data_IF_173839350838
#
_entry.id   IF_173839350838
#
_cell.length_a   1.000
_cell.length_b   1.000
_cell.length_c   1.000
_cell.angle_alpha   90.00
_cell.angle_beta   90.00
_cell.angle_gamma   90.00
#
_symmetry.space_group_name_H-M   'P 1'
#
loop_
_entity.id
_entity.type
_entity.pdbx_description
1 polymer ?
#
# COMPACT_ATOMS: atom_id res chain seq x y z
N UNK A 1 27.53 29.36 -63.32
CA UNK A 1 27.84 31.17 -63.30
C UNK A 1 27.66 31.63 -61.37
N UNK A 2 28.61 31.72 -60.60
CA UNK A 2 28.70 32.42 -59.46
C UNK A 2 28.16 31.76 -58.02
N UNK A 3 29.01 32.15 -57.21
CA UNK A 3 29.22 31.24 -55.22
C UNK A 3 28.96 30.70 -54.69
N UNK A 4 29.85 30.26 -54.38
CA UNK A 4 29.79 30.12 -52.64
C UNK A 4 28.83 28.96 -51.52
N UNK A 5 29.25 27.91 -51.14
CA UNK A 5 29.96 28.52 -49.90
C UNK A 5 30.19 26.64 -49.03
N UNK A 6 31.58 26.67 -48.14
CA UNK A 6 31.86 25.68 -47.17
C UNK A 6 31.67 23.71 -47.30
N UNK A 7 33.04 23.68 -47.40
CA UNK A 7 32.86 22.09 -46.34
C UNK A 7 34.52 22.12 -45.86
N UNK A 8 34.84 22.82 -44.59
CA UNK A 8 35.78 22.50 -43.98
C UNK A 8 35.84 21.09 -43.50
N UNK A 9 36.66 20.72 -43.56
CA UNK A 9 37.17 19.53 -42.96
C UNK A 9 37.39 19.74 -41.59
N UNK A 10 37.06 18.77 -39.99
CA UNK A 10 37.93 19.40 -38.80
C UNK A 10 39.27 19.02 -38.77
N UNK A 11 40.13 20.01 -37.98
CA UNK A 11 41.27 19.60 -37.81
C UNK A 11 41.70 18.10 -36.63
N UNK A 12 42.91 17.46 -37.28
CA UNK A 12 42.66 16.22 -36.29
C UNK A 12 44.36 16.98 -35.47
N UNK A 13 43.67 17.32 -33.87
CA UNK A 13 44.67 17.69 -33.00
C UNK A 13 45.62 16.20 -32.65
N UNK A 14 46.70 16.23 -32.91
CA UNK A 14 47.54 15.04 -32.09
C UNK A 14 47.68 15.68 -30.86
N UNK A 15 47.25 14.43 -29.95
CA UNK A 15 47.69 14.49 -28.78
C UNK A 15 49.06 13.85 -28.22
N UNK A 16 50.08 14.69 -27.39
CA UNK A 16 51.29 14.30 -26.75
C UNK A 16 50.99 13.41 -26.09
N UNK A 17 51.85 12.24 -26.48
CA UNK A 17 52.37 10.91 -25.37
C UNK A 17 53.13 11.07 -24.28
N UNK A 18 52.22 11.04 -22.96
CA UNK A 18 52.84 11.42 -22.03
C UNK A 18 51.85 12.18 -20.94
N UNK A 19 50.39 11.60 -20.22
CA UNK A 19 50.44 11.95 -19.75
C UNK A 19 49.35 10.87 -18.74
N UNK A 20 50.41 10.11 -17.40
CA UNK A 20 49.32 8.94 -16.96
C UNK A 20 48.37 8.84 -16.45
N UNK A 21 47.74 8.34 -16.71
CA UNK A 21 45.71 7.66 -16.36
C UNK A 21 45.25 8.07 -15.18
N UNK A 22 45.53 9.21 -14.97
CA UNK A 22 44.48 9.97 -13.27
C UNK A 22 43.02 9.84 -14.26
N UNK A 23 42.31 8.67 -14.71
CA UNK A 23 40.70 8.36 -14.57
C UNK A 23 40.15 9.54 -13.60
N UNK A 24 39.54 10.53 -13.11
CA UNK A 24 39.33 10.82 -12.07
C UNK A 24 37.80 9.76 -11.91
N UNK A 25 37.80 9.01 -10.82
CA UNK A 25 36.39 8.64 -10.34
C UNK A 25 35.30 9.17 -10.22
N UNK A 26 34.69 9.35 -11.12
CA UNK A 26 33.22 9.39 -11.14
C UNK A 26 32.11 9.24 -10.08
N UNK A 27 31.89 10.05 -9.15
CA UNK A 27 31.35 9.25 -7.99
C UNK A 27 30.24 7.94 -8.96
N UNK A 28 30.44 6.58 -8.04
CA UNK A 28 29.75 6.11 -7.87
C UNK A 28 28.08 6.25 -7.57
N UNK A 29 27.51 6.59 -8.33
CA UNK A 29 25.87 6.77 -8.15
C UNK A 29 25.85 5.45 -7.49
N UNK A 30 25.40 4.83 -6.75
CA UNK A 30 25.02 3.57 -5.66
C UNK A 30 24.09 2.96 -6.86
N UNK A 31 24.59 1.42 -6.95
CA UNK A 31 23.14 0.79 -7.52
C UNK A 31 21.89 1.05 -7.03
N UNK A 32 20.90 1.23 -8.21
CA UNK A 32 19.70 1.54 -7.96
C UNK A 32 19.32 -0.19 -6.86
N UNK A 33 18.75 0.53 -6.25
CA UNK A 33 18.23 -0.44 -5.19
C UNK A 33 17.02 -1.70 -5.52
N UNK A 34 17.45 -2.52 -5.42
CA UNK A 34 15.85 -3.15 -5.46
C UNK A 34 14.69 -3.45 -4.97
N UNK A 35 14.20 -4.39 -4.82
CA UNK A 35 12.68 -3.87 -4.35
C UNK A 35 12.97 -4.77 -2.93
N UNK A 36 13.50 -5.82 -3.01
CA UNK A 36 14.06 -6.34 -1.45
C UNK A 36 14.61 -5.11 -0.59
N UNK A 37 15.46 -4.83 -1.16
CA UNK A 37 16.73 -4.27 -0.26
C UNK A 37 15.75 -2.70 -0.02
N UNK A 38 14.54 -1.63 -0.56
CA UNK A 38 14.14 -0.93 -0.70
C UNK A 38 12.90 -0.95 1.15
N UNK A 39 12.55 -2.48 0.99
CA UNK A 39 11.45 -3.19 2.02
C UNK A 39 12.26 -3.64 3.42
N UNK A 40 13.58 -4.25 2.85
CA UNK A 40 14.97 -3.76 3.64
C UNK A 40 14.88 -2.57 5.08
N UNK A 41 15.39 -1.64 3.96
CA UNK A 41 15.95 -0.27 4.25
C UNK A 41 14.37 0.66 5.30
N UNK A 42 13.17 -0.07 4.60
CA UNK A 42 12.20 0.68 5.27
C UNK A 42 12.11 -0.09 6.91
N UNK A 43 12.01 -1.28 7.05
CA UNK A 43 11.82 -2.06 8.11
C UNK A 43 13.13 -1.56 9.21
N UNK A 44 14.46 -1.65 8.80
CA UNK A 44 15.61 -1.29 9.45
C UNK A 44 15.45 0.13 9.98
N UNK A 45 15.19 1.34 9.55
CA UNK A 45 14.36 2.60 9.49
C UNK A 45 13.24 2.63 10.44
N UNK A 46 12.00 1.68 10.81
CA UNK A 46 11.20 1.65 11.18
C UNK A 46 11.46 1.00 12.35
N UNK A 47 12.57 0.19 13.08
CA UNK A 47 12.83 -0.54 13.93
C UNK A 47 14.05 0.67 14.77
N UNK A 48 14.54 1.38 14.07
CA UNK A 48 15.09 2.87 14.70
C UNK A 48 13.47 3.73 15.15
N UNK A 49 12.96 4.32 14.54
CA UNK A 49 11.54 4.89 15.19
C UNK A 49 11.16 4.40 16.54
N UNK A 50 11.06 3.06 16.67
CA UNK A 50 10.60 2.56 18.04
C UNK A 50 11.34 2.41 18.63
N UNK A 51 12.71 2.09 18.99
CA UNK A 51 13.98 2.01 19.60
C UNK A 51 13.52 3.40 20.97
N UNK A 52 13.35 3.58 21.73
CA UNK A 52 13.51 4.13 22.94
C UNK A 52 14.50 5.30 23.29
N UNK A 53 15.80 4.66 23.05
CA UNK A 53 17.04 5.34 23.22
C UNK A 53 17.76 6.13 22.01
N UNK A 54 16.96 6.76 21.31
CA UNK A 54 17.96 7.27 20.24
C UNK A 54 17.67 8.44 19.83
N UNK A 55 19.03 9.60 19.42
CA UNK A 55 18.95 10.71 19.32
C UNK A 55 18.16 11.06 18.08
N UNK A 56 17.62 12.37 18.73
CA UNK A 56 16.45 13.46 17.58
C UNK A 56 16.92 13.11 15.66
N UNK A 57 18.57 13.62 16.14
CA UNK A 57 18.84 13.95 14.69
C UNK A 57 18.78 12.28 13.67
N UNK A 58 19.03 10.96 14.82
CA UNK A 58 18.47 9.82 13.80
C UNK A 58 17.24 9.29 14.01
N UNK A 59 16.40 9.97 14.49
CA UNK A 59 15.03 9.78 14.28
C UNK A 59 14.89 10.41 13.16
N UNK A 60 14.84 12.02 12.29
CA UNK A 60 14.74 12.46 11.60
C UNK A 60 15.58 11.61 10.18
N UNK A 61 16.75 11.43 10.25
CA UNK A 61 17.49 10.43 8.92
C UNK A 61 16.67 9.38 8.90
N UNK A 62 16.18 8.60 9.86
CA UNK A 62 15.50 7.07 9.45
C UNK A 62 14.13 7.78 9.06
N UNK A 63 13.35 8.76 9.06
CA UNK A 63 12.08 9.11 8.29
C UNK A 63 12.70 9.90 6.59
N UNK A 64 13.34 10.65 6.03
CA UNK A 64 14.14 10.42 5.40
C UNK A 64 14.12 9.13 4.71
N UNK A 65 14.99 8.59 5.21
CA UNK A 65 15.14 6.87 4.55
C UNK A 65 14.16 6.14 4.04
N UNK A 66 12.85 6.37 4.98
CA UNK A 66 11.85 5.29 4.84
C UNK A 66 10.76 6.00 3.14
N UNK A 67 10.89 7.77 3.86
CA UNK A 67 10.41 8.24 2.84
C UNK A 67 11.13 8.07 1.06
N UNK A 68 12.09 8.45 0.95
CA UNK A 68 13.30 7.86 0.33
C UNK A 68 13.22 6.36 -0.92
N UNK A 69 12.60 5.52 0.39
CA UNK A 69 12.59 3.98 0.37
C UNK A 69 11.38 3.91 -0.34
N UNK A 70 9.86 5.02 0.32
CA UNK A 70 8.54 4.36 -0.30
C UNK A 70 8.99 4.97 -1.62
N UNK A 71 9.14 6.06 -2.13
CA UNK A 71 9.38 7.12 -3.23
C UNK A 71 10.09 5.91 -4.17
N UNK A 72 10.59 5.05 -3.98
CA UNK A 72 11.92 4.32 -4.69
C UNK A 72 10.77 3.22 -5.99
N UNK A 73 10.09 2.78 -4.47
CA UNK A 73 9.22 1.59 -4.27
C UNK A 73 8.05 2.33 -5.20
N UNK A 74 7.46 3.22 -5.15
CA UNK A 74 6.53 3.81 -6.19
C UNK A 74 7.34 4.03 -7.31
N UNK A 75 8.18 4.68 -7.93
CA UNK A 75 8.70 4.51 -8.74
C UNK A 75 9.11 3.38 -9.61
N UNK A 76 9.25 2.14 -9.05
CA UNK A 76 9.36 0.98 -9.41
C UNK A 76 7.88 0.08 -9.98
N UNK A 77 6.69 0.56 -9.10
CA UNK A 77 5.37 0.38 -9.24
C UNK A 77 4.57 0.99 -10.38
N UNK A 78 5.38 1.73 -10.57
CA UNK A 78 4.17 3.39 -11.48
C UNK A 78 4.53 2.76 -13.00
N UNK A 79 3.83 2.77 -14.16
CA UNK A 79 3.66 2.52 -15.19
C UNK A 79 4.82 3.56 -16.01
N UNK A 80 6.03 2.90 -16.52
CA UNK A 80 6.94 3.89 -17.38
C UNK A 80 6.22 3.65 -18.61
N UNK A 81 5.00 3.80 -19.11
CA UNK A 81 4.99 4.17 -20.23
C UNK A 81 5.45 5.84 -21.29
N UNK A 82 6.37 5.09 -21.54
CA UNK A 82 7.01 6.23 -22.28
C UNK A 82 6.24 6.91 -23.28
N UNK A 83 5.30 8.14 -23.24
CA UNK A 83 4.20 8.35 -23.74
C UNK A 83 4.78 9.09 -25.65
N UNK A 84 5.81 8.75 -25.97
CA UNK A 84 6.31 8.70 -27.27
C UNK A 84 6.75 7.97 -28.59
N UNK A 85 6.17 6.93 -28.08
CA UNK A 85 5.67 5.68 -29.89
C UNK A 85 4.35 5.47 -29.66
N UNK A 86 4.07 5.85 -30.67
CA UNK A 86 3.00 5.74 -31.97
C UNK A 86 2.87 4.29 -32.36
N UNK A 87 2.06 3.38 -31.86
CA UNK A 87 2.42 1.85 -32.88
C UNK A 87 1.15 0.95 -32.13
N UNK A 88 0.01 0.62 -32.43
CA UNK A 88 -1.35 -0.23 -31.98
C UNK A 88 -0.51 -1.53 -31.15
N UNK A 89 0.44 -1.73 -32.21
CA UNK A 89 0.91 -3.36 -32.13
C UNK A 89 1.73 -3.79 -31.03
N UNK A 90 3.09 -2.81 -31.17
CA UNK A 90 4.28 -2.31 -30.17
C UNK A 90 3.80 -1.92 -28.83
N UNK A 91 2.69 -1.47 -28.85
CA UNK A 91 2.29 -0.80 -27.80
C UNK A 91 1.55 -1.90 -26.57
N UNK A 92 0.94 -2.70 -27.18
CA UNK A 92 0.24 -4.60 -26.18
C UNK A 92 1.25 -5.28 -26.10
N UNK A 93 2.69 -5.46 -26.66
CA UNK A 93 3.85 -6.52 -26.11
C UNK A 93 4.13 -5.63 -25.25
N UNK A 94 4.48 -4.19 -24.81
CA UNK A 94 5.77 -3.71 -24.34
C UNK A 94 4.56 -3.62 -22.87
N UNK A 95 3.03 -3.11 -22.60
CA UNK A 95 2.29 -2.91 -22.02
C UNK A 95 2.23 -4.42 -20.98
N UNK A 96 2.48 -5.32 -21.95
CA UNK A 96 1.93 -6.46 -21.27
C UNK A 96 3.20 -7.33 -20.40
N UNK A 97 4.67 -6.65 -21.07
CA UNK A 97 5.57 -6.89 -20.39
C UNK A 97 5.84 -6.22 -19.40
N UNK A 98 5.41 -5.04 -19.02
CA UNK A 98 5.96 -3.97 -18.06
C UNK A 98 4.56 -4.18 -17.22
N UNK A 99 3.28 -4.67 -17.10
CA UNK A 99 2.68 -5.59 -16.43
C UNK A 99 3.57 -6.68 -15.48
N UNK A 100 3.51 -7.67 -16.67
CA UNK A 100 4.51 -8.43 -16.07
C UNK A 100 5.71 -8.82 -15.10
N UNK A 101 6.68 -7.51 -15.14
CA UNK A 101 7.43 -7.11 -14.18
C UNK A 101 7.00 -6.47 -13.17
N UNK A 102 6.10 -5.65 -13.32
CA UNK A 102 5.22 -4.93 -11.88
C UNK A 102 4.50 -5.99 -11.32
N UNK A 103 3.87 -6.93 -11.57
CA UNK A 103 3.39 -8.14 -11.12
C UNK A 103 4.31 -9.32 -10.34
N UNK A 104 5.74 -8.92 -10.75
CA UNK A 104 6.56 -9.62 -10.00
C UNK A 104 7.16 -8.78 -9.27
N UNK A 105 7.65 -7.73 -8.96
CA UNK A 105 7.69 -6.55 -7.74
C UNK A 105 7.05 -6.89 -7.09
N UNK A 106 5.81 -6.66 -7.34
CA UNK A 106 4.40 -6.65 -5.84
C UNK A 106 4.25 -8.44 -5.63
N UNK A 107 4.73 -9.05 -6.20
CA UNK A 107 4.85 -10.47 -5.72
C UNK A 107 6.55 -10.24 -4.56
N UNK A 108 7.64 -9.85 -5.00
CA UNK A 108 9.09 -9.91 -4.03
C UNK A 108 8.80 -9.33 -2.81
N UNK A 109 7.93 -8.19 -2.95
CA UNK A 109 7.81 -6.68 -2.50
C UNK A 109 6.58 -7.58 -1.01
N UNK A 110 5.41 -8.50 -1.59
CA UNK A 110 4.53 -9.03 -0.65
C UNK A 110 5.54 -10.12 0.05
N UNK A 111 6.47 -10.88 0.09
CA UNK A 111 6.90 -11.93 0.37
C UNK A 111 7.42 -10.83 1.63
N UNK A 112 8.76 -10.21 0.88
CA UNK A 112 9.44 -9.48 1.82
C UNK A 112 8.62 -8.59 3.25
N UNK A 113 7.63 -8.13 3.01
CA UNK A 113 7.01 -7.67 4.10
C UNK A 113 6.08 -8.56 4.45
N UNK A 114 5.68 -9.52 4.23
CA UNK A 114 5.10 -10.19 5.43
C UNK A 114 6.78 -10.60 5.78
N UNK A 115 7.50 -11.50 5.34
CA UNK A 115 8.53 -11.98 6.33
C UNK A 115 8.93 -10.97 7.44
N UNK A 116 8.63 -9.69 7.09
CA UNK A 116 9.84 -8.99 7.87
C UNK A 116 8.65 -8.39 8.79
N UNK A 117 7.39 -8.29 8.85
CA UNK A 117 6.45 -7.99 9.55
C UNK A 117 6.31 -6.36 9.52
N UNK A 118 6.91 -6.04 8.31
CA UNK A 118 6.63 -4.63 8.14
C UNK A 118 5.64 -3.93 7.74
N UNK A 119 4.08 -4.82 7.66
CA UNK A 119 2.99 -3.84 7.87
C UNK A 119 2.40 -3.10 9.13
N UNK A 120 2.60 -4.01 10.39
CA UNK A 120 2.01 -3.40 11.31
C UNK A 120 3.37 -3.01 12.01
N UNK A 121 4.62 -2.61 11.41
CA UNK A 121 5.26 -1.26 11.94
C UNK A 121 5.17 -0.12 11.02
N UNK A 122 4.36 0.01 9.97
CA UNK A 122 4.16 1.07 8.96
C UNK A 122 2.94 1.62 9.74
N UNK A 123 1.91 0.55 10.37
CA UNK A 123 0.76 1.35 10.44
C UNK A 123 0.86 1.69 11.69
N UNK A 124 1.79 1.09 12.62
CA UNK A 124 2.12 1.94 13.96
C UNK A 124 3.17 3.22 14.08
N UNK A 125 3.71 3.44 13.21
CA UNK A 125 4.33 4.33 13.08
C UNK A 125 3.89 5.84 12.02
N UNK A 126 2.80 5.23 11.27
CA UNK A 126 2.17 6.05 9.96
C UNK A 126 1.82 7.71 10.47
N UNK A 127 2.00 8.04 11.56
CA UNK A 127 1.98 9.31 11.72
C UNK A 127 3.20 10.48 12.35
N UNK A 128 4.21 9.20 12.30
CA UNK A 128 5.60 9.73 12.08
C UNK A 128 5.87 10.16 10.61
N UNK A 129 5.14 9.08 9.99
CA UNK A 129 5.90 9.65 8.56
C UNK A 129 5.43 10.46 8.30
N UNK A 130 6.14 11.78 6.97
CA UNK A 130 5.70 12.86 6.52
C UNK A 130 4.03 12.77 5.78
N UNK A 131 3.22 13.30 5.60
CA UNK A 131 1.91 13.66 4.91
C UNK A 131 1.82 12.67 3.51
N UNK A 132 2.83 13.34 2.77
CA UNK A 132 3.08 12.72 1.10
C UNK A 132 3.90 11.49 1.39
N UNK A 133 4.75 11.34 2.10
CA UNK A 133 5.27 9.44 2.30
C UNK A 133 4.23 8.84 2.40
N UNK A 134 3.12 8.82 3.06
CA UNK A 134 2.19 8.23 3.87
C UNK A 134 1.07 7.99 2.52
N UNK A 135 0.87 8.82 1.51
CA UNK A 135 0.64 8.30 0.43
C UNK A 135 0.92 6.58 -0.28
N UNK A 136 2.17 7.53 -0.53
CA UNK A 136 3.31 5.61 -0.80
C UNK A 136 2.66 4.74 0.08
N UNK A 137 2.53 4.65 1.40
CA UNK A 137 1.94 3.31 1.83
C UNK A 137 1.18 3.19 1.73
N UNK A 138 0.08 4.18 1.23
CA UNK A 138 -1.71 3.40 1.29
C UNK A 138 -1.10 3.06 -0.26
N UNK A 139 -0.78 3.60 -1.39
CA UNK A 139 -0.12 3.27 -2.45
C UNK A 139 0.10 1.70 -3.11
N UNK A 140 1.36 1.64 -2.01
CA UNK A 140 1.77 0.19 -1.92
C UNK A 140 0.68 -0.83 -1.19
N UNK A 141 -0.16 -0.25 -0.41
CA UNK A 141 -0.72 -1.44 1.03
C UNK A 141 -1.76 -1.84 -0.59
N UNK A 142 -2.68 -1.04 -0.70
CA UNK A 142 -3.20 -1.06 -2.35
C UNK A 142 -2.84 -2.12 -3.41
N UNK A 143 -1.59 -2.04 -3.90
CA UNK A 143 -1.12 -2.66 -5.23
C UNK A 143 -1.12 -4.04 -4.11
N UNK A 144 -0.73 -4.72 -3.11
CA UNK A 144 -0.63 -5.47 -2.57
C UNK A 144 -1.88 -6.49 -2.01
N UNK A 145 -2.72 -5.81 -1.62
CA UNK A 145 -4.16 -6.04 -1.19
C UNK A 145 -5.20 -6.70 -2.39
N UNK A 146 -4.51 -5.80 -3.66
CA UNK A 146 -5.22 -6.15 -4.90
C UNK A 146 -4.54 -7.67 -5.50
N UNK A 147 -3.42 -8.44 -5.02
CA UNK A 147 -2.47 -9.35 -5.76
C UNK A 147 -3.22 -10.72 -5.06
N UNK A 148 -3.44 -11.46 -6.48
CA UNK A 148 -4.08 -12.69 -5.55
C UNK A 148 -2.73 -13.94 -6.39
N UNK A 149 -2.23 -14.80 -5.74
CA UNK A 149 -1.67 -15.45 -5.84
C UNK A 149 -3.14 -16.92 -6.62
N UNK A 150 -3.43 -17.44 -7.65
CA UNK A 150 -4.17 -18.39 -7.53
C UNK A 150 -5.70 -17.61 -6.57
N UNK A 151 -6.08 -18.44 -5.96
CA UNK A 151 -6.99 -17.78 -5.56
C UNK A 151 -7.53 -17.26 -4.05
N UNK A 152 -6.38 -16.92 -3.55
CA UNK A 152 -5.94 -16.35 -2.60
C UNK A 152 -4.94 -14.88 -2.50
N UNK A 153 -4.88 -13.99 -1.96
CA UNK A 153 -4.20 -13.29 -1.77
C UNK A 153 -3.51 -13.40 -0.62
N UNK A 154 -1.95 -13.29 -0.67
CA UNK A 154 -1.26 -13.81 0.75
C UNK A 154 -1.19 -12.57 1.55
N UNK A 155 -1.21 -11.20 1.23
CA UNK A 155 -0.94 -10.54 2.26
C UNK A 155 -2.67 -10.10 3.14
N UNK A 156 -4.11 -10.48 2.29
CA UNK A 156 -4.73 -10.71 2.74
C UNK A 156 -4.76 -11.74 3.56
N UNK A 157 -4.14 -13.15 3.31
CA UNK A 157 -4.31 -13.96 4.78
C UNK A 157 -3.14 -13.96 6.06
N UNK A 158 -2.19 -13.11 5.67
CA UNK A 158 -1.69 -12.78 6.71
C UNK A 158 -2.32 -11.21 7.14
N UNK A 159 -3.23 -10.74 7.21
CA UNK A 159 -3.94 -10.10 7.97
C UNK A 159 -5.11 -10.94 8.63
N UNK A 160 -5.57 -11.34 8.12
CA UNK A 160 -6.25 -12.64 8.46
C UNK A 160 -5.73 -13.78 9.87
N UNK A 161 -4.16 -14.16 9.78
CA UNK A 161 -3.75 -14.58 10.86
C UNK A 161 -3.21 -14.00 11.77
N UNK A 162 -3.22 -12.27 11.81
CA UNK A 162 -3.01 -11.11 12.39
C UNK A 162 -4.15 -9.89 13.08
N UNK A 163 -5.59 -9.80 13.38
CA UNK A 163 -6.46 -9.25 13.42
C UNK A 163 -6.00 -8.15 14.44
N UNK A 164 -4.90 -8.06 14.79
CA UNK A 164 -4.52 -6.99 15.96
C UNK A 164 -4.14 -5.70 15.06
N UNK A 165 -3.84 -6.31 13.82
CA UNK A 165 -3.50 -5.21 12.31
C UNK A 165 -5.04 -4.06 12.25
N UNK A 166 -5.81 -4.87 12.19
CA UNK A 166 -7.43 -4.61 11.42
C UNK A 166 -7.78 -3.21 12.65
N UNK A 167 -7.12 -3.97 14.42
CA UNK A 167 -8.10 -3.05 14.76
C UNK A 167 -6.69 -1.74 15.57
N UNK A 168 -5.74 -1.77 14.55
CA UNK A 168 -4.56 -0.91 14.58
C UNK A 168 -5.04 0.19 13.73
N UNK A 169 -5.17 -0.51 12.33
CA UNK A 169 -6.27 0.45 11.81
C UNK A 169 -7.27 1.61 11.83
N UNK A 170 -8.27 0.67 12.68
CA UNK A 170 -9.14 1.35 13.53
C UNK A 170 -9.01 2.33 14.74
N UNK A 171 -8.35 1.96 15.24
CA UNK A 171 -7.66 2.83 16.47
C UNK A 171 -7.37 4.41 15.59
N UNK A 172 -6.42 4.01 14.52
CA UNK A 172 -6.05 5.19 13.42
C UNK A 172 -6.91 5.99 13.26
N UNK A 173 -8.08 5.94 13.48
CA UNK A 173 -9.10 7.27 12.90
C UNK A 173 -9.43 8.24 13.54
N UNK A 174 -9.39 8.04 15.29
CA UNK A 174 -9.36 8.83 16.10
C UNK A 174 -8.26 9.91 16.32
N UNK A 175 -7.16 10.08 15.05
CA UNK A 175 -6.49 10.95 14.59
C UNK A 175 -6.93 11.64 13.56
N UNK A 176 -7.37 12.55 13.54
CA UNK A 176 -7.73 13.89 13.08
C UNK A 176 -7.19 14.13 11.18
N UNK A 177 -5.95 14.15 11.76
CA UNK A 177 -5.04 15.05 10.42
C UNK A 177 -4.46 13.68 9.42
N UNK A 178 -4.79 12.58 9.91
CA UNK A 178 -4.00 10.69 9.32
C UNK A 178 -5.46 9.78 9.15
N UNK A 179 -6.66 10.76 9.62
CA UNK A 179 -8.17 9.40 9.31
C UNK A 179 -7.56 9.43 8.46
N UNK A 180 -7.74 10.30 7.34
CA UNK A 180 -7.74 10.19 5.42
C UNK A 180 -7.11 8.29 5.06
N UNK A 181 -5.39 8.64 5.84
CA UNK A 181 -5.05 7.24 5.78
C UNK A 181 -5.46 6.37 5.93
N UNK A 182 -5.38 6.06 7.11
CA UNK A 182 -6.12 5.00 7.87
C UNK A 182 -7.11 4.79 7.12
N UNK A 183 -8.28 5.50 6.90
CA UNK A 183 -9.44 5.13 5.55
C UNK A 183 -9.15 4.82 4.99
N UNK A 184 -8.13 5.40 3.87
CA UNK A 184 -7.64 4.71 2.82
C UNK A 184 -7.35 3.26 2.84
N UNK A 185 -6.17 3.08 3.52
CA UNK A 185 -5.75 1.76 3.90
C UNK A 185 -6.82 0.34 4.25
N UNK A 186 -7.76 1.00 4.97
CA UNK A 186 -8.95 0.19 5.26
C UNK A 186 -9.68 -0.32 4.17
N UNK A 187 -10.03 0.92 3.52
CA UNK A 187 -10.83 0.95 2.78
C UNK A 187 -10.50 0.05 1.17
N UNK A 188 -8.81 0.44 0.90
CA UNK A 188 -8.19 -0.72 0.21
C UNK A 188 -8.26 -2.03 0.75
N UNK A 189 -8.30 -2.45 2.02
CA UNK A 189 -8.23 -4.05 2.43
C UNK A 189 -9.89 -4.36 1.77
N UNK A 190 -11.23 -3.69 3.11
CA UNK A 190 -11.95 -4.34 2.93
C UNK A 190 -13.47 -4.14 1.45
N UNK A 191 -13.11 -3.31 1.11
CA UNK A 191 -13.68 -2.99 -0.43
C UNK A 191 -13.65 -3.83 -1.71
N UNK A 192 -12.32 -4.40 -1.37
CA UNK A 192 -11.17 -5.65 -2.43
C UNK A 192 -12.34 -6.66 -2.97
N UNK A 193 -12.45 -7.22 -3.87
CA UNK A 193 -13.80 -8.32 -4.13
C UNK A 193 -12.77 -9.86 -3.17
N UNK A 194 -11.85 -9.93 -3.88
CA UNK A 194 -10.68 -10.83 -3.17
C UNK A 194 -10.55 -11.11 -1.99
N UNK A 195 -10.55 -10.20 -1.00
CA UNK A 195 -10.48 -9.89 0.12
C UNK A 195 -11.80 -10.24 1.15
N UNK A 196 -13.05 -10.79 0.70
CA UNK A 196 -14.35 -10.95 1.25
C UNK A 196 -14.10 -11.84 2.60
N UNK A 197 -12.85 -12.61 2.83
CA UNK A 197 -12.63 -12.87 3.83
C UNK A 197 -12.52 -12.07 4.59
N UNK A 198 -11.40 -11.47 4.83
CA UNK A 198 -11.03 -10.37 5.73
C UNK A 198 -12.21 -9.41 6.17
N UNK A 199 -13.09 -8.65 5.08
CA UNK A 199 -14.29 -8.09 5.34
C UNK A 199 -14.96 -8.90 6.18
N UNK A 200 -15.82 -10.21 5.77
CA UNK A 200 -16.59 -10.76 6.82
C UNK A 200 -16.01 -10.89 8.16
N UNK A 201 -14.85 -11.22 8.12
CA UNK A 201 -13.98 -11.32 9.77
C UNK A 201 -14.23 -10.00 10.58
N UNK A 202 -13.79 -8.72 9.73
CA UNK A 202 -14.13 -7.79 10.41
C UNK A 202 -15.36 -7.57 10.81
N UNK A 203 -16.52 -7.37 10.25
CA UNK A 203 -17.85 -7.18 10.33
C UNK A 203 -18.22 -8.19 11.27
N UNK A 204 -17.93 -9.61 11.95
CA UNK A 204 -18.26 -10.13 12.57
C UNK A 204 -17.91 -9.74 14.08
N UNK A 205 -17.17 -8.82 14.36
CA UNK A 205 -16.08 -8.17 15.59
C UNK A 205 -17.50 -7.08 15.50
N UNK A 206 -18.45 -7.47 17.23
CA UNK A 206 -19.21 -6.31 17.34
C UNK A 206 -18.16 -5.17 18.10
N UNK A 207 -16.89 -4.96 18.35
CA UNK A 207 -15.74 -3.95 19.15
C UNK A 207 -15.82 -3.11 17.87
N UNK A 208 -15.35 -3.67 16.63
CA UNK A 208 -15.20 -3.02 15.06
C UNK A 208 -16.23 -2.30 15.01
N UNK A 209 -17.64 -2.49 14.78
CA UNK A 209 -18.91 -1.76 14.91
C UNK A 209 -19.01 -0.75 15.57
N UNK A 210 -18.60 -0.86 17.56
CA UNK A 210 -18.84 -0.05 18.40
C UNK A 210 -18.20 1.32 17.92
N UNK A 211 -16.84 0.62 17.63
CA UNK A 211 -15.96 1.73 17.50
C UNK A 211 -16.27 2.86 16.32
N UNK A 212 -16.30 2.62 15.16
CA UNK A 212 -17.14 3.17 13.75
C UNK A 212 -18.09 3.95 13.97
N UNK A 213 -19.23 3.26 15.20
CA UNK A 213 -20.49 4.12 15.18
C UNK A 213 -20.41 5.36 16.31
N UNK A 214 -18.96 5.29 17.34
CA UNK A 214 -18.80 6.22 18.07
C UNK A 214 -17.91 7.20 17.25
N UNK A 215 -17.12 6.78 16.25
CA UNK A 215 -16.77 7.60 15.33
C UNK A 215 -17.19 8.66 14.21
N UNK A 216 -18.56 8.31 13.83
CA UNK A 216 -19.69 8.64 12.93
C UNK A 216 -20.30 10.02 13.72
N UNK A 217 -20.09 9.81 14.96
CA UNK A 217 -20.41 11.17 16.08
C UNK A 217 -19.65 11.73 16.17
N UNK A 218 -18.05 11.58 15.96
CA UNK A 218 -17.51 12.71 16.12
C UNK A 218 -17.62 13.96 15.65
N UNK A 219 -17.26 15.07 16.91
CA UNK A 219 -17.46 16.95 16.44
C UNK A 219 -16.25 16.81 15.09
N UNK A 220 -15.55 16.34 15.34
CA UNK A 220 -14.25 16.58 13.93
C UNK A 220 -15.38 15.70 12.63
N UNK A 221 -15.56 16.51 11.82
CA UNK A 221 -16.05 16.17 10.54
C UNK A 221 -15.15 15.30 9.44
N UNK A 222 -14.32 15.38 9.34
CA UNK A 222 -13.15 14.04 9.12
C UNK A 222 -13.75 13.22 9.27
N UNK A 223 -13.22 13.17 10.45
CA UNK A 223 -13.08 11.65 11.27
C UNK A 223 -14.22 10.85 10.80
N UNK A 224 -15.89 11.56 11.16
CA UNK A 224 -16.99 11.38 11.04
C UNK A 224 -17.26 10.86 9.65
N UNK A 225 -16.78 12.04 8.52
CA UNK A 225 -16.86 11.50 6.97
C UNK A 225 -16.26 9.90 6.71
N UNK A 226 -14.84 9.85 7.50
CA UNK A 226 -14.03 9.07 6.65
C UNK A 226 -14.70 7.38 7.97
N UNK A 227 -15.35 7.66 8.68
CA UNK A 227 -15.94 6.62 9.58
C UNK A 227 -17.18 6.33 8.97
N UNK A 228 -17.89 7.23 8.26
CA UNK A 228 -18.97 6.79 7.06
C UNK A 228 -18.73 6.24 6.05
N UNK A 229 -17.61 6.03 5.51
CA UNK A 229 -16.87 5.39 4.20
C UNK A 229 -16.89 4.11 4.70
N UNK A 230 -16.65 3.69 5.74
CA UNK A 230 -16.37 2.45 6.40
C UNK A 230 -17.92 1.59 7.08
N UNK A 231 -18.35 2.81 7.82
CA UNK A 231 -20.03 2.03 7.73
C UNK A 231 -20.51 1.75 7.05
N UNK A 232 -20.49 2.39 5.53
CA UNK A 232 -20.97 1.98 4.49
C UNK A 232 -20.87 0.74 3.80
N UNK A 233 -19.51 -0.09 3.90
CA UNK A 233 -19.27 -1.28 3.90
C UNK A 233 -19.75 -2.01 4.76
N UNK A 234 -19.94 -2.04 6.24
CA UNK A 234 -20.37 -2.99 7.09
C UNK A 234 -22.03 -2.91 6.41
N UNK A 235 -22.44 -1.77 6.74
CA UNK A 235 -24.21 -2.28 6.22
C UNK A 235 -24.32 -2.71 4.95
N UNK A 236 -23.89 -2.12 4.05
CA UNK A 236 -23.85 -3.17 2.65
C UNK A 236 -23.73 -4.38 2.70
N UNK A 237 -22.60 -4.82 3.35
CA UNK A 237 -22.16 -6.40 3.22
C UNK A 237 -23.51 -6.82 4.39
N UNK A 238 -23.49 -6.67 5.17
CA UNK A 238 -24.49 -6.91 6.50
C UNK A 238 -25.61 -6.97 5.89
N UNK A 239 -26.47 -6.74 4.86
CA UNK A 239 -27.07 -6.49 4.11
C UNK A 239 -27.17 -7.75 3.03
N UNK A 240 -25.91 -7.50 2.59
CA UNK A 240 -25.76 -9.04 1.33
C UNK A 240 -25.69 -9.99 1.82
N UNK A 241 -25.08 -10.18 3.33
CA UNK A 241 -25.04 -11.68 3.87
C UNK A 241 -26.66 -11.75 4.67
N UNK A 242 -27.47 -10.95 5.01
CA UNK A 242 -28.40 -11.51 5.15
C UNK A 242 -29.53 -11.58 3.97
N UNK A 243 -29.62 -11.22 2.63
CA UNK A 243 -30.49 -11.60 1.62
C UNK A 243 -29.80 -13.19 1.80
N UNK A 244 -28.58 -13.18 1.70
CA UNK A 244 -27.89 -14.62 1.28
C UNK A 244 -28.17 -15.92 2.81
N UNK A 245 -28.29 -15.22 3.61
CA UNK A 245 -28.91 -16.23 4.52
C UNK A 245 -30.38 -16.67 4.51
N UNK A 246 -31.04 -16.06 3.88
CA UNK A 246 -32.58 -15.72 3.86
C UNK A 246 -32.85 -16.58 2.78
N UNK A 247 -31.96 -16.80 1.70
CA UNK A 247 -31.91 -17.91 0.40
C UNK A 247 -31.44 -19.46 0.72
N UNK A 248 -30.49 -19.21 1.50
CA UNK A 248 -29.79 -20.63 2.24
C UNK A 248 -30.58 -21.38 3.47
N UNK A 249 -31.18 -20.68 4.28
CA UNK A 249 -31.34 -21.04 5.54
C UNK A 249 -32.40 -22.41 5.10
N UNK A 250 -32.11 -23.41 5.98
CA UNK A 250 -32.60 -24.82 5.89
C UNK A 250 -34.75 -24.49 6.60
N UNK A 251 -35.37 -25.05 5.86
CA UNK A 251 -36.75 -24.34 6.53
C UNK A 251 -36.61 -25.29 7.92
N UNK A 252 -36.31 -24.48 9.14
CA UNK A 252 -36.18 -25.38 10.47
C UNK A 252 -34.85 -24.74 11.60
N UNK A 253 -34.56 -23.81 10.83
CA UNK A 253 -33.37 -23.21 11.62
C UNK A 253 -33.83 -22.36 12.46
N UNK A 254 -34.91 -21.54 12.67
CA UNK A 254 -35.06 -20.61 13.22
C UNK A 254 -35.25 -21.25 14.85
N UNK A 255 -35.20 -22.42 14.97
CA UNK A 255 -35.84 -22.78 16.63
C UNK A 255 -35.25 -22.76 17.70
N UNK A 256 -33.83 -23.46 17.81
CA UNK A 256 -33.16 -23.60 18.33
C UNK A 256 -31.75 -23.06 18.84
N UNK A 257 -31.09 -22.61 17.86
CA UNK A 257 -29.37 -21.69 18.16
C UNK A 257 -29.08 -21.00 16.79
N UNK A 258 -30.06 -20.32 16.33
CA UNK A 258 -30.61 -19.16 15.19
C UNK A 258 -30.42 -17.49 15.76
N UNK A 259 -29.97 -17.48 16.79
CA UNK A 259 -30.31 -16.11 17.21
C UNK A 259 -29.20 -15.36 17.44
N UNK A 260 -27.83 -15.69 17.50
CA UNK A 260 -26.29 -15.28 17.66
C UNK A 260 -25.58 -15.13 16.30
N UNK A 261 -26.23 -15.68 15.29
CA UNK A 261 -25.30 -15.57 13.95
C UNK A 261 -26.19 -14.63 12.80
N UNK A 262 -26.94 -14.02 12.81
CA UNK A 262 -27.89 -13.57 11.95
C UNK A 262 -26.90 -11.90 12.25
N UNK A 263 -26.39 -11.31 11.07
CA UNK A 263 -25.77 -10.10 11.21
C UNK A 263 -26.58 -9.10 11.48
N UNK A 264 -27.98 -8.59 11.42
CA UNK A 264 -28.94 -8.09 11.43
C UNK A 264 -29.08 -7.75 12.66
N UNK A 265 -29.12 -9.26 13.85
CA UNK A 265 -29.62 -9.43 14.83
C UNK A 265 -28.45 -8.79 15.91
N UNK A 266 -27.17 -9.03 15.65
CA UNK A 266 -26.23 -8.20 16.06
C UNK A 266 -25.63 -6.51 15.89
N UNK A 267 -26.88 -6.04 14.71
CA UNK A 267 -26.92 -4.52 14.84
C UNK A 267 -28.46 -4.26 15.07
N UNK A 268 -29.31 -5.28 15.08
CA UNK A 268 -30.60 -4.90 16.27
C UNK A 268 -30.24 -5.00 18.12
N UNK A 269 -29.12 -5.81 18.12
CA UNK A 269 -28.78 -5.90 19.54
C UNK A 269 -27.61 -4.96 19.80
N UNK A 270 -27.40 -4.38 19.75
CA UNK A 270 -26.28 -2.78 19.72
C UNK A 270 -26.95 -1.39 19.51
N UNK A 271 -28.01 -1.51 19.30
CA UNK A 271 -28.97 -0.58 19.25
C UNK A 271 -29.43 -0.49 20.12
#
# INVERSE_FOLDING_TARGET
>A
MWTHRRRSLPVIVKWPAGLSSHIPKMPLFGKPKSPKELIQSIHENLLILNSQAKQEKERRKAIEAIATALNGLRELLTDKSDTRLTGRERDAELFNSERTRINEIITEVTHELINLNVLPLLIANLDTIEFESSKHVVDLFGHVMRRQVGSYNPAAQYLLSNPHILVSLLHGYSKPDRAIHYGALLGELLLERHNFSVMTRYIADPENLKVIMNLLTSEKKQIAFEAFHCFKVDAISLFVLSLSWSSFAPPGAAGEYGVLRSPLLVIFALL
#
